data_IF_736009256268
#
_entry.id   IF_736009256268
#
_cell.length_a   1.000
_cell.length_b   1.000
_cell.length_c   1.000
_cell.angle_alpha   90.00
_cell.angle_beta   90.00
_cell.angle_gamma   90.00
#
_symmetry.space_group_name_H-M   'P 1'
#
loop_
_entity.id
_entity.type
_entity.pdbx_description
1 polymer ?
#
# COMPACT_ATOMS: atom_id res chain seq x y z
N UNK A 1 -15.93 -5.06 -7.41
CA UNK A 1 -14.91 -4.53 -6.35
C UNK A 1 -13.75 -3.69 -6.89
N UNK A 2 -13.43 -4.21 -8.17
CA UNK A 2 -11.74 -3.53 -8.85
C UNK A 2 -12.20 -1.96 -9.06
N UNK A 3 -13.31 -1.84 -9.80
CA UNK A 3 -13.71 -0.39 -9.68
C UNK A 3 -13.97 0.74 -8.69
N UNK A 4 -14.47 0.83 -7.31
CA UNK A 4 -13.86 1.20 -6.51
C UNK A 4 -12.44 1.38 -5.74
N UNK A 5 -11.61 0.43 -6.01
CA UNK A 5 -10.49 0.41 -5.48
C UNK A 5 -9.88 1.50 -6.84
N UNK A 6 -9.81 1.54 -7.83
CA UNK A 6 -9.63 2.04 -8.71
C UNK A 6 -9.86 3.72 -8.55
N UNK A 7 -10.97 3.95 -8.13
CA UNK A 7 -11.74 5.59 -7.73
C UNK A 7 -11.07 5.90 -6.64
N UNK A 8 -10.60 4.83 -5.62
CA UNK A 8 -9.45 5.86 -4.47
C UNK A 8 -7.88 5.59 -4.94
N UNK A 9 -7.74 4.66 -5.48
CA UNK A 9 -6.47 5.04 -6.19
C UNK A 9 -6.32 6.30 -7.00
N UNK A 10 -7.34 6.66 -7.72
CA UNK A 10 -7.47 7.73 -8.18
C UNK A 10 -7.74 9.25 -7.84
N UNK A 11 -8.55 8.69 -6.86
CA UNK A 11 -8.95 10.30 -5.65
C UNK A 11 -7.98 10.71 -4.71
N UNK A 12 -7.21 9.68 -4.10
CA UNK A 12 -6.49 9.59 -2.86
C UNK A 12 -5.58 10.37 -3.05
N UNK A 13 -5.20 11.53 -1.87
CA UNK A 13 -4.21 12.11 -2.23
C UNK A 13 -2.83 11.86 -1.47
N UNK A 14 -2.85 10.60 -0.34
CA UNK A 14 -1.82 9.85 -0.13
C UNK A 14 -2.28 8.40 0.20
N UNK A 15 -1.52 7.54 0.20
CA UNK A 15 -1.62 6.02 0.69
C UNK A 15 -0.52 6.00 2.19
N UNK A 16 -1.16 4.84 2.76
CA UNK A 16 -0.73 4.09 3.79
C UNK A 16 -0.40 2.41 2.93
N UNK A 17 0.61 2.27 2.86
CA UNK A 17 0.81 0.35 2.79
C UNK A 17 1.03 0.03 4.26
N UNK A 18 0.49 -0.78 4.38
CA UNK A 18 0.35 -1.80 5.98
C UNK A 18 0.67 -3.54 5.42
N UNK A 19 1.96 -3.65 6.09
CA UNK A 19 2.31 -5.15 6.09
C UNK A 19 2.30 -5.64 7.62
N UNK A 20 1.74 -6.80 7.53
CA UNK A 20 1.88 -7.39 9.24
C UNK A 20 3.61 -8.02 9.50
N UNK A 21 4.35 -7.44 10.71
CA UNK A 21 5.86 -7.61 10.41
C UNK A 21 5.99 -9.53 10.79
N UNK A 22 4.57 -10.35 10.81
CA UNK A 22 4.70 -11.43 11.43
C UNK A 22 4.66 -12.44 10.04
N UNK A 23 4.38 -11.63 9.16
CA UNK A 23 4.10 -12.50 7.77
C UNK A 23 4.85 -11.85 6.38
N UNK A 24 5.86 -11.94 6.15
CA UNK A 24 6.88 -11.96 4.85
C UNK A 24 5.70 -12.11 3.98
N UNK A 25 5.47 -12.88 3.31
CA UNK A 25 4.29 -12.31 2.17
C UNK A 25 3.76 -11.21 2.10
N UNK A 26 3.08 -10.87 3.19
CA UNK A 26 2.06 -9.24 3.18
C UNK A 26 3.10 -8.12 3.11
N UNK A 27 4.57 -8.38 3.18
CA UNK A 27 5.77 -7.60 2.56
C UNK A 27 5.93 -6.75 1.20
N UNK A 28 5.81 -8.39 0.61
CA UNK A 28 6.35 -8.52 -0.84
C UNK A 28 5.26 -7.98 -1.79
N UNK A 29 3.69 -8.71 -0.97
CA UNK A 29 2.56 -7.81 -1.63
C UNK A 29 2.12 -6.35 -1.78
N UNK A 30 3.05 -5.50 -1.00
CA UNK A 30 2.99 -4.15 -1.06
C UNK A 30 4.04 -3.57 -2.42
N UNK A 31 4.93 -4.47 -2.87
CA UNK A 31 5.53 -4.10 -4.05
C UNK A 31 4.86 -3.90 -5.60
N UNK A 32 3.48 -4.77 -5.29
CA UNK A 32 2.65 -4.67 -6.44
C UNK A 32 1.34 -3.79 -6.26
N UNK A 33 1.27 -3.85 -5.32
CA UNK A 33 0.30 -2.71 -4.81
C UNK A 33 0.70 -1.29 -5.15
N UNK A 34 2.19 -1.00 -4.33
CA UNK A 34 2.36 0.25 -4.50
C UNK A 34 3.34 0.52 -6.52
N UNK A 35 3.00 -0.75 -7.05
CA UNK A 35 3.04 -0.23 -8.65
C UNK A 35 2.16 0.33 -9.28
N UNK A 36 1.09 -0.12 -8.99
CA UNK A 36 -0.64 0.01 -9.15
C UNK A 36 -0.82 1.44 -9.18
N UNK A 37 -0.44 1.70 -7.67
CA UNK A 37 -0.99 2.89 -7.34
C UNK A 37 0.15 4.11 -8.34
N UNK A 38 0.93 4.02 -8.35
CA UNK A 38 2.16 4.89 -9.42
C UNK A 38 1.34 5.04 -10.45
N UNK A 39 1.06 4.05 -11.32
CA UNK A 39 0.16 3.91 -12.74
C UNK A 39 -0.66 4.25 -13.05
N UNK A 40 -2.11 4.30 -11.56
CA UNK A 40 -3.09 4.92 -11.51
C UNK A 40 -2.71 6.40 -11.35
N UNK A 41 -2.02 6.99 -10.51
CA UNK A 41 -1.14 8.37 -10.57
C UNK A 41 -0.33 9.06 -11.81
N UNK A 42 -0.09 8.01 -12.54
CA UNK A 42 0.57 8.43 -13.19
C UNK A 42 1.24 9.46 -12.77
N UNK A 43 2.80 9.28 -11.77
CA UNK A 43 3.22 10.06 -11.37
C UNK A 43 4.11 9.00 -10.43
N UNK A 44 5.17 9.37 -9.94
CA UNK A 44 6.47 8.91 -9.00
C UNK A 44 6.49 9.66 -7.79
N UNK A 45 6.14 10.88 -7.44
CA UNK A 45 5.64 11.68 -6.67
C UNK A 45 4.12 11.64 -6.09
N UNK A 46 4.56 10.68 -5.17
CA UNK A 46 2.78 10.02 -4.26
C UNK A 46 3.10 10.22 -3.19
N UNK A 47 2.78 10.78 -2.00
CA UNK A 47 2.49 10.59 -0.39
C UNK A 47 2.51 9.31 0.00
N UNK A 48 3.63 8.80 0.57
CA UNK A 48 3.36 7.09 0.54
C UNK A 48 3.80 7.11 2.18
N UNK A 49 3.43 6.27 3.03
CA UNK A 49 3.91 5.74 4.05
C UNK A 49 4.42 4.35 4.15
N UNK A 50 5.33 3.42 4.77
CA UNK A 50 5.04 2.42 4.71
C UNK A 50 4.93 1.82 6.80
N UNK A 51 3.86 1.34 6.82
CA UNK A 51 3.53 0.91 8.22
C UNK A 51 3.52 -0.87 8.62
N UNK A 52 4.50 -1.43 9.24
CA UNK A 52 4.74 -2.28 9.82
C UNK A 52 3.54 -2.34 10.74
N UNK A 53 2.50 -3.03 10.73
CA UNK A 53 1.28 -3.74 11.48
C UNK A 53 1.84 -4.91 12.63
N UNK A 54 0.98 -4.88 13.92
CA UNK A 54 0.99 -5.60 14.59
C UNK A 54 2.51 -6.29 15.54
N UNK A 55 2.60 -5.09 16.02
CA UNK A 55 4.29 -4.67 16.45
C UNK A 55 3.90 -5.39 18.34
N UNK A 56 2.85 -5.39 18.45
CA UNK A 56 2.44 -6.03 19.87
C UNK A 56 2.91 -7.70 19.83
N UNK A 57 3.13 -8.10 18.71
CA UNK A 57 3.06 -10.22 18.40
C UNK A 57 4.73 -9.81 18.64
N UNK A 58 5.50 -8.81 19.01
CA UNK A 58 7.02 -8.90 19.58
C UNK A 58 7.22 -10.30 20.37
N UNK A 59 7.74 -11.03 20.13
CA UNK A 59 8.53 -12.61 21.12
C UNK A 59 8.90 -11.96 22.35
#
# INVERSE_FOLDING_TARGET
FTAMRDLYMKNGQGFALVYSITAQSTFNDLQDLREQILRVKDTEDVPMILVGNKCDLED
#
